data_IF_445371180256
#
_entry.id   IF_445371180256
#
_cell.length_a   1.000
_cell.length_b   1.000
_cell.length_c   1.000
_cell.angle_alpha   90.00
_cell.angle_beta   90.00
_cell.angle_gamma   90.00
#
_symmetry.space_group_name_H-M   'P 1'
#
loop_
_entity.id
_entity.type
_entity.pdbx_description
1 polymer ?
#
# COMPACT_ATOMS: atom_id res chain seq x y z
N UNK A 1 24.93 7.03 -18.53
CA UNK A 1 23.68 7.81 -17.72
C UNK A 1 22.88 6.85 -16.91
N UNK A 2 23.71 6.01 -16.15
CA UNK A 2 23.32 4.80 -15.45
C UNK A 2 23.12 5.07 -14.10
N UNK A 3 22.98 5.96 -13.42
CA UNK A 3 22.18 5.97 -12.22
C UNK A 3 20.92 5.70 -12.13
N UNK A 4 20.23 5.31 -12.69
CA UNK A 4 18.56 5.54 -12.06
C UNK A 4 18.53 4.24 -11.77
N UNK A 5 18.47 4.02 -10.10
CA UNK A 5 18.48 3.25 -9.46
C UNK A 5 16.56 3.22 -9.35
N UNK A 6 15.70 2.34 -9.66
CA UNK A 6 14.37 2.51 -9.56
C UNK A 6 13.52 2.23 -8.50
N UNK A 7 14.40 1.88 -7.39
CA UNK A 7 14.09 1.58 -6.08
C UNK A 7 14.12 2.80 -5.55
N UNK A 8 14.65 3.94 -5.49
CA UNK A 8 14.95 5.19 -4.51
C UNK A 8 13.65 6.05 -5.10
N UNK A 9 13.19 6.68 -3.63
CA UNK A 9 12.59 7.38 -3.58
C UNK A 9 12.98 8.16 -3.20
N UNK A 10 13.03 9.72 -3.39
CA UNK A 10 13.45 11.24 -3.29
C UNK A 10 12.38 11.83 -2.01
N UNK A 11 12.22 12.14 -0.71
CA UNK A 11 11.82 12.79 -0.23
C UNK A 11 12.23 14.42 0.21
N UNK A 12 11.20 15.72 -0.07
CA UNK A 12 11.54 16.78 -0.10
C UNK A 12 11.02 17.82 0.02
N UNK A 13 11.24 19.07 0.26
CA UNK A 13 10.47 20.10 0.72
C UNK A 13 9.95 20.75 -0.93
N UNK A 14 8.35 21.17 -1.18
CA UNK A 14 7.89 21.39 -2.33
C UNK A 14 8.55 22.38 -3.15
N UNK A 15 9.34 23.39 -2.31
CA UNK A 15 9.98 24.89 -3.20
C UNK A 15 11.50 24.21 -3.79
N UNK A 16 12.41 23.22 -2.63
CA UNK A 16 13.50 22.78 -3.47
C UNK A 16 12.90 21.57 -4.65
N UNK A 17 11.80 20.82 -5.02
CA UNK A 17 11.70 20.02 -5.67
C UNK A 17 10.55 20.74 -6.97
N UNK A 18 10.29 22.17 -6.83
CA UNK A 18 10.03 23.11 -8.00
C UNK A 18 11.12 23.69 -8.51
N UNK A 19 12.16 23.51 -7.18
CA UNK A 19 13.39 24.53 -7.85
C UNK A 19 14.61 23.95 -8.83
N UNK A 20 14.85 22.62 -8.27
CA UNK A 20 16.03 21.43 -8.50
C UNK A 20 15.32 20.47 -9.68
N UNK A 21 13.93 20.05 -9.92
CA UNK A 21 13.56 19.26 -11.23
C UNK A 21 14.33 17.91 -11.06
N UNK A 22 14.81 17.73 -10.24
CA UNK A 22 15.20 15.99 -10.65
C UNK A 22 14.51 15.21 -11.22
N UNK A 23 15.51 14.63 -11.33
CA UNK A 23 14.48 13.15 -12.52
C UNK A 23 14.30 11.97 -11.76
N UNK A 24 14.11 12.02 -9.85
CA UNK A 24 14.04 10.63 -9.35
C UNK A 24 12.31 10.99 -8.83
N UNK A 25 12.05 9.92 -8.72
CA UNK A 25 10.20 9.68 -8.22
C UNK A 25 10.74 10.75 -7.04
N UNK A 26 9.99 11.66 -6.61
CA UNK A 26 9.86 12.51 -5.08
C UNK A 26 8.92 12.60 -4.49
N UNK A 27 8.40 12.14 -3.14
CA UNK A 27 7.46 12.57 -2.40
C UNK A 27 7.39 14.52 -2.21
N UNK A 28 7.33 15.16 -2.16
CA UNK A 28 6.95 16.85 -1.41
C UNK A 28 6.50 16.80 -0.37
N UNK A 29 7.30 17.60 0.37
CA UNK A 29 6.73 18.04 1.68
C UNK A 29 6.18 19.46 1.96
N UNK A 30 5.20 19.84 1.79
CA UNK A 30 4.66 21.45 2.07
C UNK A 30 4.18 21.69 3.34
N UNK A 31 4.30 23.05 3.87
CA UNK A 31 3.68 23.40 5.21
C UNK A 31 2.09 24.32 4.02
N UNK A 32 1.59 24.02 5.43
CA UNK A 32 0.12 24.68 5.06
C UNK A 32 -0.53 25.85 3.69
N UNK A 33 1.31 26.78 4.32
CA UNK A 33 0.71 28.12 3.50
C UNK A 33 0.99 27.85 2.40
N UNK A 34 1.58 26.75 1.54
CA UNK A 34 2.08 26.14 0.73
C UNK A 34 1.60 25.26 -0.34
N UNK A 35 0.42 25.46 -0.39
CA UNK A 35 -0.40 24.70 -0.89
C UNK A 35 -0.37 24.94 -2.38
N UNK A 36 -0.49 26.28 -2.72
CA UNK A 36 -0.07 26.61 -4.67
C UNK A 36 0.65 26.15 -5.11
N UNK A 37 2.53 25.84 -4.50
CA UNK A 37 3.50 24.65 -4.40
C UNK A 37 3.07 23.57 -4.68
N UNK A 38 2.72 23.09 -3.27
CA UNK A 38 2.43 21.31 -4.11
C UNK A 38 1.17 21.13 -5.09
N UNK A 39 0.20 21.92 -5.69
CA UNK A 39 -0.87 21.48 -6.62
C UNK A 39 0.05 22.02 -7.60
N UNK A 40 1.37 22.58 -7.98
CA UNK A 40 2.59 22.82 -8.65
C UNK A 40 3.80 21.98 -8.86
N UNK A 41 3.90 21.26 -7.73
CA UNK A 41 4.47 20.07 -7.84
C UNK A 41 4.04 18.71 -7.88
N UNK A 42 2.67 18.47 -8.14
CA UNK A 42 1.56 17.40 -8.87
C UNK A 42 2.03 17.76 -10.10
N UNK A 43 1.58 18.87 -10.77
CA UNK A 43 1.47 18.92 -11.97
C UNK A 43 3.02 18.94 -12.44
N UNK A 44 3.93 19.05 -11.73
CA UNK A 44 5.23 18.50 -12.52
C UNK A 44 5.86 17.16 -12.03
N UNK A 45 5.01 16.45 -11.42
CA UNK A 45 5.39 14.89 -11.92
C UNK A 45 5.42 14.79 -10.09
N UNK A 46 5.62 15.40 -9.07
CA UNK A 46 5.88 14.74 -8.35
C UNK A 46 4.86 13.39 -7.47
N UNK A 47 5.10 12.75 -6.63
CA UNK A 47 4.16 11.50 -6.63
C UNK A 47 3.42 11.06 -6.16
N UNK A 48 3.89 12.08 -4.51
CA UNK A 48 2.61 12.16 -3.16
C UNK A 48 3.14 13.69 -2.85
N UNK A 49 1.81 13.94 -2.35
CA UNK A 49 2.43 15.61 -1.64
C UNK A 49 1.31 15.65 -0.08
N UNK A 50 2.32 15.72 1.12
CA UNK A 50 2.13 15.74 2.18
C UNK A 50 2.07 17.40 2.66
N UNK A 51 0.69 17.97 3.24
CA UNK A 51 0.38 19.08 4.23
C UNK A 51 1.08 18.96 5.97
N UNK A 52 2.05 19.20 5.91
CA UNK A 52 2.75 19.82 7.35
C UNK A 52 2.06 21.51 8.07
N UNK A 53 1.14 21.14 9.07
CA UNK A 53 0.50 22.57 9.64
C UNK A 53 1.75 22.82 10.43
N UNK A 54 2.39 22.17 12.08
CA UNK A 54 3.56 22.95 12.31
C UNK A 54 4.68 22.13 12.79
N UNK A 55 6.10 22.31 12.43
CA UNK A 55 7.03 21.46 13.10
C UNK A 55 7.30 21.76 14.45
N UNK A 56 7.42 20.43 15.39
CA UNK A 56 7.55 20.88 17.13
C UNK A 56 8.62 21.72 17.42
N UNK A 57 7.99 22.33 18.15
CA UNK A 57 8.97 23.47 18.10
C UNK A 57 10.19 22.68 19.52
N UNK A 58 10.40 21.85 19.26
CA UNK A 58 11.37 20.73 20.04
C UNK A 58 11.43 19.35 19.30
N UNK A 59 11.78 19.51 18.37
CA UNK A 59 12.25 18.23 17.68
C UNK A 59 12.55 16.85 18.14
N UNK A 60 13.71 16.73 19.58
CA UNK A 60 14.43 16.23 20.14
C UNK A 60 13.21 15.41 20.94
N UNK A 61 12.17 16.41 21.01
CA UNK A 61 11.18 15.64 22.54
C UNK A 61 10.12 15.18 21.30
N UNK A 62 9.83 15.53 20.40
CA UNK A 62 8.78 14.90 19.70
C UNK A 62 8.84 13.80 19.14
N UNK A 63 10.72 13.60 18.58
CA UNK A 63 10.71 11.98 18.28
C UNK A 63 11.16 11.45 19.34
N UNK A 64 11.36 11.63 20.71
CA UNK A 64 11.47 11.04 21.85
C UNK A 64 10.42 10.33 22.00
N UNK A 65 9.39 10.84 22.07
CA UNK A 65 7.69 11.02 22.26
C UNK A 65 7.35 9.81 21.31
N UNK A 66 7.71 9.95 20.01
CA UNK A 66 7.21 9.11 19.30
C UNK A 66 7.84 7.78 19.34
N UNK A 67 8.59 7.88 19.35
CA UNK A 67 9.94 6.66 19.95
C UNK A 67 9.40 5.96 20.72
N UNK A 68 9.10 6.04 21.97
CA UNK A 68 8.45 6.06 23.76
C UNK A 68 7.07 5.28 22.78
N UNK A 69 6.09 5.94 22.33
CA UNK A 69 5.11 5.47 22.01
C UNK A 69 4.95 4.10 20.85
N UNK A 70 5.89 4.61 19.87
CA UNK A 70 6.27 3.30 18.72
C UNK A 70 6.76 2.13 20.28
N UNK A 71 7.54 2.19 20.84
CA UNK A 71 8.07 1.17 21.49
C UNK A 71 7.09 0.49 22.73
N UNK A 72 6.26 1.10 23.06
CA UNK A 72 5.48 0.89 24.30
C UNK A 72 4.23 -0.19 23.58
N UNK A 73 3.52 0.65 22.19
CA UNK A 73 2.86 -0.20 21.43
C UNK A 73 3.68 -1.33 20.84
N UNK A 74 4.93 -2.14 21.31
CA UNK A 74 5.14 -3.07 20.72
C UNK A 74 6.14 -4.12 22.14
N UNK A 75 5.83 -3.58 23.06
CA UNK A 75 6.28 -4.05 24.35
C UNK A 75 5.80 -5.45 24.83
N UNK A 76 4.99 -6.18 24.07
CA UNK A 76 4.49 -7.85 24.54
C UNK A 76 5.05 -8.42 23.98
N UNK A 77 5.34 -9.89 24.94
CA UNK A 77 6.57 -10.80 24.85
C UNK A 77 6.23 -11.59 23.61
N UNK A 78 4.45 -11.64 23.67
CA UNK A 78 4.29 -12.54 22.23
C UNK A 78 4.11 -12.13 20.84
N UNK A 79 4.74 -10.49 20.81
CA UNK A 79 4.59 -9.83 19.57
C UNK A 79 5.77 -10.82 18.45
N UNK A 80 6.74 -11.14 19.00
CA UNK A 80 7.14 -11.96 17.71
C UNK A 80 6.78 -13.18 17.51
N UNK A 81 6.10 -14.08 18.00
CA UNK A 81 4.91 -15.38 18.22
C UNK A 81 3.95 -14.95 17.03
N UNK A 82 3.35 -13.78 17.49
CA UNK A 82 2.05 -13.44 16.79
C UNK A 82 2.49 -12.88 15.01
N UNK A 83 3.97 -12.16 14.85
CA UNK A 83 4.52 -11.91 13.43
C UNK A 83 4.92 -13.25 12.79
N UNK A 84 5.76 -14.16 13.42
CA UNK A 84 5.74 -15.39 12.84
C UNK A 84 4.11 -16.25 12.60
N UNK A 85 3.05 -16.21 13.33
CA UNK A 85 2.04 -16.53 12.51
C UNK A 85 1.61 -15.76 11.55
N UNK A 86 1.60 -14.53 11.41
CA UNK A 86 1.20 -13.86 10.95
C UNK A 86 2.17 -14.12 9.67
N UNK A 87 3.44 -13.89 9.18
CA UNK A 87 3.95 -14.55 8.38
C UNK A 87 3.84 -15.77 7.71
N UNK A 88 3.36 -16.78 8.25
CA UNK A 88 2.83 -17.88 7.88
C UNK A 88 1.49 -17.98 7.32
N UNK A 89 0.73 -16.86 7.46
CA UNK A 89 -0.85 -17.04 6.60
C UNK A 89 -0.44 -16.21 5.32
N UNK A 90 0.84 -15.31 5.16
CA UNK A 90 1.39 -15.33 3.49
C UNK A 90 0.83 -16.29 2.49
N UNK A 91 0.18 -15.98 1.71
CA UNK A 91 0.14 -16.78 0.73
C UNK A 91 1.61 -17.29 -0.07
N UNK A 92 1.11 -18.75 -0.40
CA UNK A 92 2.61 -19.70 -0.90
C UNK A 92 2.70 -18.76 -2.81
N UNK A 93 3.91 -19.01 -3.07
CA UNK A 93 4.27 -19.30 -4.50
C UNK A 93 3.40 -19.49 -5.26
N UNK A 94 2.86 -18.95 -6.37
CA UNK A 94 2.07 -19.97 -7.17
C UNK A 94 2.25 -19.58 -8.31
N UNK A 95 2.31 -20.81 -9.24
CA UNK A 95 3.10 -21.10 -10.63
C UNK A 95 2.18 -20.10 -11.27
N UNK A 96 1.96 -19.80 -12.59
CA UNK A 96 1.34 -19.25 -13.09
C UNK A 96 2.03 -19.24 -14.74
N UNK A 97 0.99 -19.87 -16.34
CA UNK A 97 1.21 -20.18 -17.02
C UNK A 97 1.72 -18.78 -18.03
N UNK A 98 2.82 -18.25 -18.12
CA UNK A 98 3.63 -17.16 -18.98
C UNK A 98 3.82 -15.88 -17.61
N UNK A 99 3.38 -15.79 -16.51
CA UNK A 99 3.66 -15.20 -15.22
C UNK A 99 4.39 -15.14 -14.10
N UNK A 100 5.13 -14.64 -13.71
CA UNK A 100 5.90 -14.55 -12.80
C UNK A 100 5.36 -13.54 -11.21
N UNK A 101 5.39 -14.25 -10.21
CA UNK A 101 4.78 -13.47 -9.29
C UNK A 101 5.87 -13.14 -8.00
N UNK A 102 6.27 -12.00 -7.89
CA UNK A 102 7.30 -11.60 -6.91
C UNK A 102 6.34 -10.54 -5.53
N UNK A 103 6.89 -10.95 -4.63
CA UNK A 103 6.41 -10.10 -3.51
C UNK A 103 7.46 -10.21 -2.25
N UNK A 104 7.55 -8.95 -1.68
CA UNK A 104 8.27 -8.51 -0.92
C UNK A 104 7.07 -7.67 0.32
N UNK A 105 7.24 -8.37 1.39
CA UNK A 105 6.66 -8.16 2.86
C UNK A 105 7.68 -7.73 4.23
N UNK A 106 7.66 -6.48 4.73
CA UNK A 106 8.62 -5.80 5.23
C UNK A 106 7.76 -5.02 6.52
N UNK A 107 7.14 -5.66 7.16
CA UNK A 107 6.48 -4.94 8.44
C UNK A 107 7.54 -3.65 9.12
N UNK A 108 6.71 -2.43 9.22
CA UNK A 108 7.61 -1.83 9.98
C UNK A 108 7.87 -1.42 11.62
N UNK A 109 7.31 -2.48 12.27
CA UNK A 109 7.65 -3.69 13.36
C UNK A 109 7.41 -5.03 13.42
N UNK A 110 6.76 -5.20 14.37
CA UNK A 110 6.43 -6.78 14.40
C UNK A 110 5.48 -7.41 13.20
N UNK A 111 4.29 -6.73 13.52
CA UNK A 111 3.10 -6.63 12.51
C UNK A 111 2.78 -6.22 11.98
N UNK A 112 2.21 -6.05 10.81
CA UNK A 112 1.33 -5.19 10.02
C UNK A 112 -0.07 -5.40 9.53
N UNK A 113 -0.75 -4.18 8.94
CA UNK A 113 -1.83 -3.59 8.82
C UNK A 113 -1.52 -3.60 7.27
N UNK A 114 -0.74 -4.16 6.48
CA UNK A 114 -0.57 -4.39 4.81
C UNK A 114 -1.19 -5.61 4.98
N UNK A 115 -1.49 -6.04 3.74
CA UNK A 115 -1.43 -7.26 3.23
C UNK A 115 -1.62 -7.94 1.59
N UNK A 116 -1.47 -8.91 1.31
CA UNK A 116 -1.95 -9.20 0.23
C UNK A 116 -2.38 -10.65 -0.20
N UNK A 117 -2.78 -11.40 -1.52
CA UNK A 117 -3.23 -12.51 -1.23
C UNK A 117 -3.43 -12.66 -2.81
N UNK A 118 -3.26 -13.69 -3.18
CA UNK A 118 -3.70 -14.36 -4.49
C UNK A 118 -4.04 -15.89 -4.06
N UNK A 119 -5.11 -16.10 -5.47
CA UNK A 119 -5.43 -17.51 -5.67
C UNK A 119 -6.01 -17.73 -6.97
N UNK A 120 -5.53 -18.47 -7.59
CA UNK A 120 -6.48 -19.27 -9.31
C UNK A 120 -7.89 -19.63 -8.58
N UNK A 121 -8.65 -18.64 -9.82
CA UNK A 121 -10.15 -18.99 -9.63
C UNK A 121 -10.41 -20.08 -10.51
N UNK A 122 -9.36 -20.59 -11.03
CA UNK A 122 -9.44 -21.63 -12.40
C UNK A 122 -8.55 -21.86 -13.14
N UNK A 123 -8.35 -22.98 -14.01
CA UNK A 123 -6.65 -23.02 -14.74
C UNK A 123 -6.36 -21.85 -15.71
N UNK A 124 -7.55 -20.77 -15.93
CA UNK A 124 -7.27 -19.32 -16.86
C UNK A 124 -7.42 -18.25 -16.27
N UNK A 125 -7.62 -18.17 -14.85
CA UNK A 125 -8.11 -16.84 -14.12
C UNK A 125 -7.27 -16.53 -12.63
N UNK A 126 -6.52 -15.80 -12.47
CA UNK A 126 -5.78 -15.76 -10.62
C UNK A 126 -6.49 -14.34 -10.69
N UNK A 127 -7.18 -14.34 -9.18
CA UNK A 127 -7.45 -13.63 -8.37
C UNK A 127 -6.15 -12.87 -7.74
N UNK A 128 -6.05 -11.55 -7.27
CA UNK A 128 -4.93 -11.03 -6.64
C UNK A 128 -5.46 -10.09 -5.55
N UNK A 129 -4.75 -9.33 -4.93
CA UNK A 129 -5.24 -8.03 -4.33
C UNK A 129 -3.94 -7.44 -3.01
N UNK A 130 -3.75 -6.40 -3.19
CA UNK A 130 -3.09 -5.70 -2.12
C UNK A 130 -4.09 -4.61 -1.14
N UNK A 131 -3.60 -5.17 -0.22
CA UNK A 131 -4.76 -3.85 0.38
C UNK A 131 -3.71 -3.43 1.96
N UNK A 132 -4.44 -2.28 2.86
CA UNK A 132 -3.82 -2.06 3.79
C UNK A 132 -5.18 -1.21 4.74
N UNK A 133 -4.66 -1.73 6.25
CA UNK A 133 -5.74 -1.73 7.12
C UNK A 133 -5.34 -0.24 7.69
N UNK A 134 -6.41 0.74 8.04
CA UNK A 134 -6.16 1.97 8.66
C UNK A 134 -5.18 1.79 10.25
N UNK A 135 -4.19 2.54 9.98
CA UNK A 135 -3.35 2.60 11.19
C UNK A 135 -2.28 1.31 11.38
N UNK A 136 -2.19 1.44 12.79
CA UNK A 136 -0.67 0.41 13.05
C UNK A 136 -0.67 -0.47 14.11
N UNK A 137 -0.03 -1.86 14.39
CA UNK A 137 0.14 -2.47 15.49
C UNK A 137 -1.08 -3.48 15.21
N UNK A 138 -1.27 -4.18 17.02
CA UNK A 138 -1.98 -5.63 17.01
C UNK A 138 -3.39 -4.97 16.36
N UNK A 139 -4.26 -4.05 16.25
CA UNK A 139 -5.65 -4.57 16.40
C UNK A 139 -5.55 -4.41 14.41
N UNK A 140 -4.70 -3.65 13.56
CA UNK A 140 -5.02 -3.49 12.17
C UNK A 140 -4.11 -4.76 11.59
N UNK A 141 -3.21 -5.92 12.99
CA UNK A 141 -2.85 -6.99 11.94
C UNK A 141 -3.82 -8.10 12.35
N UNK A 142 -4.73 -7.94 13.45
CA UNK A 142 -5.91 -9.23 13.32
C UNK A 142 -6.43 -8.77 12.53
N UNK A 143 -6.79 -8.05 12.15
CA UNK A 143 -8.06 -7.75 10.78
C UNK A 143 -6.88 -8.23 9.29
N UNK A 144 -5.81 -7.95 9.15
CA UNK A 144 -5.34 -8.67 7.70
C UNK A 144 -5.06 -10.20 8.37
N UNK A 145 -5.00 -10.47 9.60
CA UNK A 145 -4.87 -12.18 9.47
C UNK A 145 -6.57 -13.05 9.71
N UNK A 146 -7.77 -11.38 9.43
CA UNK A 146 -8.73 -11.96 9.09
C UNK A 146 -9.28 -11.97 7.39
N UNK A 147 -8.76 -11.07 7.02
CA UNK A 147 -8.37 -11.31 5.76
C UNK A 147 -8.17 -12.40 5.02
N UNK A 148 -6.49 -13.16 5.54
CA UNK A 148 -5.90 -14.57 5.01
C UNK A 148 -7.74 -15.48 5.28
N UNK A 149 -8.58 -15.24 6.16
CA UNK A 149 -9.81 -16.34 6.20
C UNK A 149 -10.52 -16.59 4.99
N UNK A 150 -10.63 -14.89 3.79
CA UNK A 150 -11.08 -15.12 2.79
C UNK A 150 -10.41 -15.67 1.61
N UNK A 151 -9.35 -16.40 1.71
CA UNK A 151 -8.58 -16.62 0.87
C UNK A 151 -9.25 -17.92 -0.44
N UNK A 152 -9.16 -18.01 -1.51
CA UNK A 152 -10.36 -18.74 -2.13
C UNK A 152 -11.54 -18.28 -2.08
N UNK A 153 -12.38 -17.68 -0.81
CA UNK A 153 -13.73 -17.54 -0.72
C UNK A 153 -14.66 -16.71 -2.08
N UNK A 154 -13.66 -15.99 -3.00
CA UNK A 154 -13.90 -15.00 -3.57
C UNK A 154 -14.05 -15.07 -4.77
N UNK A 155 -14.89 -14.70 -5.88
CA UNK A 155 -14.93 -15.13 -7.60
C UNK A 155 -14.49 -13.94 -7.95
N UNK A 156 -14.85 -12.92 -7.72
CA UNK A 156 -14.68 -11.26 -8.06
C UNK A 156 -14.09 -10.74 -7.12
N UNK A 157 -13.50 -9.24 -7.71
CA UNK A 157 -13.38 -8.46 -7.20
C UNK A 157 -14.21 -7.83 -6.23
N UNK A 158 -15.48 -7.13 -7.01
CA UNK A 158 -16.87 -6.82 -5.93
C UNK A 158 -17.05 -7.73 -4.72
N UNK A 159 -16.90 -9.13 -5.23
CA UNK A 159 -17.71 -10.03 -4.55
C UNK A 159 -16.40 -9.80 -3.05
N UNK A 160 -15.32 -9.86 -3.00
CA UNK A 160 -14.50 -9.56 -1.74
C UNK A 160 -14.72 -8.52 -1.29
N UNK A 161 -14.47 -7.17 -2.34
CA UNK A 161 -14.58 -6.05 -1.60
C UNK A 161 -16.09 -5.82 -0.63
N UNK A 162 -17.19 -6.64 -1.21
CA UNK A 162 -18.42 -6.34 -0.35
C UNK A 162 -18.25 -7.34 0.97
N UNK A 163 -17.25 -8.52 1.22
CA UNK A 163 -17.32 -9.34 2.27
C UNK A 163 -16.45 -8.53 3.24
N UNK A 164 -15.96 -8.14 2.73
CA UNK A 164 -14.45 -7.02 3.76
C UNK A 164 -15.22 -6.17 4.31
N UNK A 165 -15.78 -5.25 3.68
CA UNK A 165 -16.63 -4.38 3.99
C UNK A 165 -17.79 -4.60 4.70
N UNK A 166 -18.64 -5.80 4.40
CA UNK A 166 -19.72 -6.15 5.16
C UNK A 166 -19.39 -7.07 6.58
N UNK A 167 -17.99 -7.21 6.40
CA UNK A 167 -17.30 -8.01 7.94
C UNK A 167 -16.97 -6.37 8.95
N UNK A 168 -16.61 -5.64 8.40
CA UNK A 168 -16.21 -3.97 9.73
C UNK A 168 -17.18 -3.50 9.89
N UNK A 169 -18.18 -3.56 9.09
CA UNK A 169 -19.84 -2.80 9.10
C UNK A 169 -20.71 -3.74 10.26
N UNK A 170 -20.84 -5.16 10.08
CA UNK A 170 -21.29 -6.09 11.25
C UNK A 170 -20.43 -6.02 12.71
N UNK A 171 -19.18 -5.97 12.48
CA UNK A 171 -18.65 -6.01 14.23
C UNK A 171 -18.38 -4.56 14.17
N UNK A 172 -18.92 -3.55 13.97
CA UNK A 172 -18.27 -1.99 13.75
C UNK A 172 -17.22 -1.49 14.13
N UNK A 173 -15.94 -2.42 13.37
CA UNK A 173 -15.03 -2.11 13.64
C UNK A 173 -14.43 -0.58 12.83
N UNK A 174 -14.29 0.08 14.14
CA UNK A 174 -13.44 1.82 13.42
C UNK A 174 -12.17 1.77 12.95
N UNK A 175 -12.11 0.98 11.90
CA UNK A 175 -10.99 0.72 10.81
C UNK A 175 -11.86 0.73 9.38
N UNK A 176 -10.92 1.86 8.18
CA UNK A 176 -10.75 1.01 7.26
C UNK A 176 -9.85 0.25 6.52
N UNK A 177 -9.84 -0.63 5.24
CA UNK A 177 -9.15 -0.87 4.73
C UNK A 177 -9.56 0.11 3.43
N UNK A 178 -8.03 -0.04 2.46
CA UNK A 178 -7.96 0.56 1.37
C UNK A 178 -7.58 -0.91 0.88
N UNK A 179 -8.05 -0.84 -0.78
CA UNK A 179 -7.72 -2.22 -1.63
C UNK A 179 -7.52 -2.14 -2.82
N UNK A 180 -6.58 -2.37 -3.19
CA UNK A 180 -6.39 -3.02 -4.82
C UNK A 180 -6.77 -4.48 -5.16
N UNK A 181 -7.94 -4.86 -5.96
CA UNK A 181 -8.07 -6.24 -6.60
C UNK A 181 -8.34 -6.69 -7.80
N UNK A 182 -7.41 -7.45 -8.39
CA UNK A 182 -7.21 -7.66 -9.89
C UNK A 182 -7.55 -9.11 -9.96
N UNK A 183 -8.58 -9.44 -11.21
CA UNK A 183 -8.32 -10.58 -11.62
C UNK A 183 -7.79 -10.65 -13.30
N UNK A 184 -6.64 -11.13 -13.40
CA UNK A 184 -5.46 -11.27 -14.47
C UNK A 184 -6.34 -13.10 -15.43
N UNK A 185 -6.67 -12.35 -16.30
CA UNK A 185 -6.84 -13.99 -17.44
C UNK A 185 -5.49 -14.35 -18.22
N UNK A 186 -5.09 -15.72 -18.14
CA UNK A 186 -3.73 -15.93 -18.26
C UNK A 186 -3.92 -16.29 -19.73
N UNK A 187 -4.83 -16.58 -20.31
CA UNK A 187 -5.11 -17.03 -21.48
C UNK A 187 -5.23 -15.69 -22.66
N UNK A 188 -6.13 -14.83 -22.10
CA UNK A 188 -6.08 -13.32 -23.15
C UNK A 188 -5.79 -12.39 -22.80
N UNK A 189 -4.37 -12.36 -21.57
CA UNK A 189 -3.52 -11.54 -20.92
C UNK A 189 -4.36 -9.80 -20.08
N UNK A 190 -5.52 -10.25 -20.46
CA UNK A 190 -6.37 -9.55 -19.61
C UNK A 190 -6.46 -9.22 -18.24
N UNK A 191 -6.51 -7.77 -17.50
CA UNK A 191 -6.56 -7.67 -16.30
C UNK A 191 -7.78 -6.87 -16.00
N UNK A 192 -8.57 -7.05 -14.78
CA UNK A 192 -9.86 -6.77 -14.54
C UNK A 192 -10.01 -6.60 -13.40
N UNK A 193 -10.04 -5.48 -13.10
CA UNK A 193 -9.68 -4.51 -11.60
C UNK A 193 -10.16 -3.37 -10.86
N UNK A 194 -10.57 -3.31 -9.70
CA UNK A 194 -11.02 -2.26 -8.74
C UNK A 194 -10.12 -1.94 -8.13
N UNK A 195 -10.56 -0.73 -7.71
CA UNK A 195 -9.56 0.26 -6.53
C UNK A 195 -10.57 0.40 -5.86
N UNK A 196 -10.43 0.46 -4.15
CA UNK A 196 -11.30 0.89 -3.21
C UNK A 196 -10.53 1.81 -2.10
N UNK A 197 -9.96 2.82 -2.52
CA UNK A 197 -9.34 3.94 -1.90
C UNK A 197 -7.58 3.76 -1.51
N UNK A 198 -6.96 2.92 -2.64
CA UNK A 198 -5.78 2.37 -2.48
C UNK A 198 -5.13 2.65 -3.15
N UNK A 199 -4.08 3.87 -1.99
CA UNK A 199 -3.08 4.90 -3.15
C UNK A 199 -1.63 4.52 -2.24
N UNK A 200 -0.23 4.01 -3.17
CA UNK A 200 -0.55 4.79 -4.30
C UNK A 200 -0.85 3.59 -5.16
N UNK A 201 -1.32 4.55 -5.94
CA UNK A 201 -2.00 3.64 -7.57
C UNK A 201 -0.84 2.39 -8.07
N UNK A 202 -1.50 1.43 -9.04
CA UNK A 202 -1.13 0.34 -9.13
C UNK A 202 -0.62 0.79 -10.41
N UNK A 203 0.65 0.94 -10.70
CA UNK A 203 1.51 0.89 -11.81
C UNK A 203 2.13 -0.16 -12.78
N UNK A 204 1.91 0.02 -14.09
CA UNK A 204 2.25 -0.43 -15.35
C UNK A 204 3.45 -0.66 -15.58
N UNK A 205 4.49 -1.03 -16.14
CA UNK A 205 5.21 -1.09 -16.81
C UNK A 205 5.29 -1.77 -18.86
N UNK A 206 5.61 -1.17 -19.35
CA UNK A 206 5.47 -2.25 -20.92
C UNK A 206 6.96 -1.94 -21.39
N UNK A 207 7.16 -2.38 -22.19
CA UNK A 207 8.45 -2.64 -23.07
C UNK A 207 9.05 -1.50 -24.15
N UNK A 208 9.36 -0.12 -23.76
CA UNK A 208 10.12 0.66 -24.18
C UNK A 208 8.97 1.64 -24.29
N UNK A 209 7.89 1.96 -23.00
CA UNK A 209 6.78 3.10 -22.96
C UNK A 209 6.98 3.91 -21.38
N UNK A 210 6.68 4.68 -21.30
CA UNK A 210 7.31 5.07 -19.80
C UNK A 210 6.24 4.54 -18.90
N UNK A 211 6.35 4.55 -17.70
CA UNK A 211 5.30 3.80 -16.58
C UNK A 211 4.13 4.15 -16.68
N UNK A 212 3.05 3.74 -16.60
CA UNK A 212 1.63 4.42 -16.59
C UNK A 212 0.77 4.14 -15.71
N UNK A 213 0.32 5.02 -14.94
CA UNK A 213 -0.88 4.63 -13.40
C UNK A 213 -1.68 4.49 -13.95
N UNK A 214 -2.14 3.16 -13.33
CA UNK A 214 -3.46 2.80 -13.65
C UNK A 214 -4.28 3.37 -12.30
N UNK A 215 -5.13 4.80 -13.47
CA UNK A 215 -6.34 4.81 -12.46
C UNK A 215 -7.41 4.12 -13.17
N UNK A 216 -8.22 4.22 -11.82
CA UNK A 216 -9.91 3.84 -12.27
C UNK A 216 -10.94 4.96 -12.82
N UNK A 217 -11.81 4.55 -13.82
CA UNK A 217 -12.87 5.90 -13.66
C UNK A 217 -13.06 5.89 -12.38
N UNK A 218 -12.89 6.61 -11.53
CA UNK A 218 -14.06 7.44 -10.63
C UNK A 218 -15.33 7.58 -11.02
N UNK A 219 -16.58 7.24 -10.34
CA UNK A 219 -17.70 7.79 -11.25
C UNK A 219 -17.58 9.52 -11.32
#
# INVERSE_FOLDING_TARGET
>A
LDLYDPTIIAIADVQDFLTYKWRLPTIVIAFEHEGSALAQAWEAGALAGWVWNQLPKDLNKALTRIDAQYKRNQDSRDLPSAAELQKRLLPNPIDLLNYEVETFFQPSAYLSGDWYDYWKLNDKEVLFYLADVSGHGVTSSLLTSWMAAFHGRSKTPRQLIKKLNGMLVQENIEKHITIVVGILNLETHSLRWSSAGHYPPPIIFEPNQPPKILTTSSF
#
